data_IF_031795914540
#
_entry.id   IF_031795914540
#
_cell.length_a   1.000
_cell.length_b   1.000
_cell.length_c   1.000
_cell.angle_alpha   90.00
_cell.angle_beta   90.00
_cell.angle_gamma   90.00
#
_symmetry.space_group_name_H-M   'P 1'
#
loop_
_entity.id
_entity.type
_entity.pdbx_description
1 polymer ?
#
# COMPACT_ATOMS: atom_id res chain seq x y z
N UNK A 1 -8.65 61.56 -28.62
CA UNK A 1 -8.06 61.03 -28.44
C UNK A 1 -8.09 60.13 -27.25
N UNK A 2 -8.76 61.21 -25.64
CA UNK A 2 -8.56 60.54 -24.54
C UNK A 2 -9.76 59.33 -24.82
N UNK A 3 -10.53 59.26 -25.31
CA UNK A 3 -11.46 58.06 -25.58
C UNK A 3 -11.29 57.07 -26.38
N UNK A 4 -10.54 56.98 -27.20
CA UNK A 4 -9.89 55.83 -27.95
C UNK A 4 -8.83 54.64 -27.00
N UNK A 5 -8.33 55.39 -26.17
CA UNK A 5 -6.84 55.38 -25.07
C UNK A 5 -8.06 54.56 -23.77
N UNK A 6 -9.26 54.18 -23.34
CA UNK A 6 -9.95 54.08 -22.78
C UNK A 6 -11.01 52.57 -23.27
N UNK A 7 -11.23 52.71 -25.07
CA UNK A 7 -11.66 52.01 -25.20
C UNK A 7 -10.33 51.06 -25.33
N UNK A 8 -9.25 50.80 -25.74
CA UNK A 8 -8.04 50.31 -26.31
C UNK A 8 -8.17 49.54 -24.63
N UNK A 9 -8.06 50.10 -23.30
CA UNK A 9 -7.05 49.44 -22.11
C UNK A 9 -8.81 48.36 -21.77
N UNK A 10 -9.90 48.97 -22.07
CA UNK A 10 -11.19 47.99 -21.60
C UNK A 10 -10.90 47.17 -22.45
N UNK A 11 -10.55 46.81 -24.02
CA UNK A 11 -10.48 45.39 -24.92
C UNK A 11 -9.32 44.26 -24.23
N UNK A 12 -8.13 45.08 -23.66
CA UNK A 12 -6.62 44.38 -23.36
C UNK A 12 -7.62 43.71 -21.80
N UNK A 13 -8.10 44.41 -20.77
CA UNK A 13 -8.54 43.63 -19.91
C UNK A 13 -9.74 42.54 -20.10
N UNK A 14 -10.28 42.35 -20.88
CA UNK A 14 -10.96 41.19 -21.15
C UNK A 14 -10.61 40.12 -21.56
N UNK A 15 -9.48 40.34 -21.99
CA UNK A 15 -8.96 39.11 -22.89
C UNK A 15 -7.90 38.89 -21.33
N UNK A 16 -7.59 39.14 -20.39
CA UNK A 16 -7.15 38.48 -19.32
C UNK A 16 -7.67 37.61 -18.47
N UNK A 17 -8.91 37.38 -18.75
CA UNK A 17 -10.30 36.62 -17.51
C UNK A 17 -10.19 35.02 -18.56
N UNK A 18 -9.79 34.97 -19.50
CA UNK A 18 -9.95 33.99 -20.15
C UNK A 18 -9.07 32.68 -20.32
N UNK A 19 -8.19 32.76 -18.88
CA UNK A 19 -6.69 31.99 -18.68
C UNK A 19 -7.15 31.01 -18.28
N UNK A 20 -7.89 29.93 -18.41
CA UNK A 20 -6.90 28.30 -17.42
C UNK A 20 -8.46 28.34 -16.32
N UNK A 21 -9.40 27.63 -17.11
CA UNK A 21 -10.43 26.82 -16.38
C UNK A 21 -10.88 25.35 -16.85
N UNK A 22 -10.15 24.89 -18.25
CA UNK A 22 -10.45 24.21 -18.84
C UNK A 22 -9.29 22.50 -18.52
N UNK A 23 -8.12 23.26 -17.96
CA UNK A 23 -6.41 22.03 -17.59
C UNK A 23 -7.63 21.04 -16.46
N UNK A 24 -8.54 21.55 -15.81
CA UNK A 24 -8.32 21.06 -14.09
C UNK A 24 -8.98 20.04 -14.60
N UNK A 25 -9.78 19.71 -15.29
CA UNK A 25 -11.09 18.27 -15.68
C UNK A 25 -9.98 17.39 -16.27
N UNK A 26 -9.05 17.56 -16.84
CA UNK A 26 -8.46 16.54 -17.40
C UNK A 26 -7.51 15.56 -16.02
N UNK A 27 -6.94 16.48 -15.55
CA UNK A 27 -5.53 15.92 -14.23
C UNK A 27 -6.55 14.59 -13.29
N UNK A 28 -5.89 13.53 -13.55
CA UNK A 28 -6.12 12.17 -12.97
C UNK A 28 -5.85 12.35 -11.25
N UNK A 29 -7.49 12.63 -10.51
CA UNK A 29 -7.12 12.77 -8.95
C UNK A 29 -7.42 11.38 -8.52
N UNK A 30 -6.10 10.88 -7.73
CA UNK A 30 -5.88 9.84 -7.07
C UNK A 30 -7.29 9.30 -6.24
N UNK A 31 -8.37 8.74 -6.93
CA UNK A 31 -9.54 7.98 -6.43
C UNK A 31 -9.20 7.44 -5.24
N UNK A 32 -10.04 6.72 -4.38
CA UNK A 32 -9.77 5.66 -3.12
C UNK A 32 -10.31 4.41 -4.00
N UNK A 33 -9.39 3.33 -3.63
CA UNK A 33 -9.25 2.47 -4.68
C UNK A 33 -10.47 1.36 -4.47
N UNK A 34 -11.23 0.42 -5.57
CA UNK A 34 -12.27 0.20 -5.23
C UNK A 34 -12.52 -0.85 -5.16
N UNK A 35 -11.45 -1.73 -4.91
CA UNK A 35 -10.81 -3.09 -4.40
C UNK A 35 -9.62 -2.89 -4.03
N UNK A 36 -9.35 -3.86 -3.28
CA UNK A 36 -8.14 -4.25 -2.37
C UNK A 36 -8.18 -5.56 -1.91
N UNK A 37 -7.59 -6.51 -2.61
CA UNK A 37 -8.17 -7.94 -1.90
C UNK A 37 -6.53 -8.38 -1.48
N UNK A 38 -6.32 -9.14 -0.05
CA UNK A 38 -5.11 -10.31 0.11
C UNK A 38 -5.46 -11.49 -0.38
N UNK A 39 -5.44 -12.01 -1.30
CA UNK A 39 -6.26 -13.45 -1.88
C UNK A 39 -5.46 -14.50 -0.51
N UNK A 40 -6.29 -15.53 -0.08
CA UNK A 40 -5.96 -16.34 0.59
C UNK A 40 -4.91 -17.32 0.60
N UNK A 41 -3.77 -17.89 0.80
CA UNK A 41 -3.01 -18.85 0.02
C UNK A 41 -3.81 -20.30 -0.06
N UNK A 42 -3.57 -21.12 -0.94
CA UNK A 42 -4.67 -22.36 -0.82
C UNK A 42 -3.99 -23.36 0.43
N UNK A 43 -3.13 -23.03 1.01
CA UNK A 43 -2.56 -23.98 2.11
C UNK A 43 -2.72 -22.52 3.73
N UNK A 44 -3.81 -21.68 3.44
CA UNK A 44 -3.77 -20.54 4.56
C UNK A 44 -3.74 -21.58 5.95
N UNK A 45 -4.70 -22.77 6.34
CA UNK A 45 -4.99 -23.66 7.24
C UNK A 45 -3.91 -24.25 7.47
N UNK A 46 -2.84 -24.77 6.81
CA UNK A 46 -1.95 -25.53 6.80
C UNK A 46 -0.85 -24.91 8.06
N UNK A 47 0.10 -25.40 8.50
CA UNK A 47 1.18 -25.11 9.32
C UNK A 47 2.65 -25.19 8.46
N UNK A 48 3.24 -23.88 8.82
CA UNK A 48 4.03 -23.55 7.57
C UNK A 48 5.38 -23.72 8.54
N UNK A 49 6.28 -24.61 8.10
CA UNK A 49 7.68 -24.53 8.88
C UNK A 49 8.45 -23.36 8.15
N UNK A 50 8.76 -22.58 9.20
CA UNK A 50 9.45 -21.62 8.85
C UNK A 50 10.86 -21.80 8.66
N UNK A 51 11.30 -22.44 9.33
CA UNK A 51 12.60 -22.86 9.76
C UNK A 51 12.85 -23.74 8.42
N UNK A 52 12.41 -24.30 7.42
CA UNK A 52 12.50 -25.15 6.53
C UNK A 52 12.33 -24.63 5.33
N UNK A 53 11.72 -23.60 5.19
CA UNK A 53 10.72 -23.00 3.88
C UNK A 53 12.03 -21.96 3.49
N UNK A 54 12.35 -21.52 2.30
CA UNK A 54 13.00 -20.78 1.61
C UNK A 54 12.38 -19.44 2.01
N UNK A 55 11.14 -19.22 1.26
CA UNK A 55 10.52 -18.00 0.49
C UNK A 55 8.69 -18.57 1.19
N UNK A 56 8.14 -17.43 1.71
CA UNK A 56 6.62 -16.77 1.81
C UNK A 56 5.88 -16.08 0.83
N UNK A 57 5.26 -16.77 -0.01
CA UNK A 57 4.75 -15.78 -0.97
C UNK A 57 3.18 -15.50 -1.17
N UNK A 58 2.75 -14.71 -1.16
CA UNK A 58 1.24 -13.97 -0.75
C UNK A 58 1.39 -13.21 -2.58
N UNK A 59 -0.05 -13.47 -2.33
CA UNK A 59 -1.06 -12.47 -3.77
C UNK A 59 -2.10 -11.76 -3.26
N UNK A 60 -2.12 -10.46 -4.34
CA UNK A 60 -2.83 -9.37 -3.90
C UNK A 60 -3.72 -9.14 -5.09
N UNK A 61 -5.11 -8.80 -5.08
CA UNK A 61 -5.38 -7.69 -5.81
C UNK A 61 -4.71 -6.54 -6.62
N UNK A 62 -4.97 -6.24 -7.96
CA UNK A 62 -4.44 -4.69 -8.09
C UNK A 62 -5.20 -3.59 -7.79
N UNK A 63 -4.92 -2.82 -6.65
CA UNK A 63 -5.73 -1.58 -6.51
C UNK A 63 -6.21 -0.89 -7.48
N UNK A 64 -6.91 -0.53 -7.70
CA UNK A 64 -8.05 0.41 -8.99
C UNK A 64 -7.90 1.67 -8.62
N UNK A 65 -7.51 2.96 -8.64
CA UNK A 65 -7.32 4.19 -8.84
C UNK A 65 -8.17 4.84 -9.66
N UNK A 66 -8.66 4.30 -10.84
CA UNK A 66 -9.24 4.88 -12.18
C UNK A 66 -8.33 5.26 -12.93
N UNK A 67 -6.78 4.86 -12.56
CA UNK A 67 -5.71 5.11 -13.73
C UNK A 67 -4.57 4.34 -13.12
N UNK A 68 -3.64 4.60 -13.90
CA UNK A 68 -2.04 3.25 -13.63
C UNK A 68 -1.15 4.06 -12.73
N UNK A 69 -1.55 3.46 -11.99
CA UNK A 69 -0.41 3.89 -10.59
C UNK A 69 0.75 2.85 -9.96
N UNK A 70 1.92 3.53 -9.95
CA UNK A 70 2.70 2.63 -9.31
C UNK A 70 2.18 2.53 -7.40
N UNK A 71 2.19 1.25 -7.46
CA UNK A 71 2.16 0.74 -6.34
C UNK A 71 2.48 0.18 -5.34
N UNK A 72 3.13 0.62 -4.27
CA UNK A 72 4.10 -0.41 -3.22
C UNK A 72 3.45 -1.55 -2.26
N UNK A 73 3.32 -2.40 -1.73
CA UNK A 73 3.25 -3.26 -1.08
C UNK A 73 3.84 -3.50 -0.05
N UNK A 74 3.17 -3.36 1.81
CA UNK A 74 4.33 -3.77 2.54
C UNK A 74 2.97 -5.21 3.27
N UNK A 75 4.15 -5.94 4.15
CA UNK A 75 3.23 -6.91 4.33
C UNK A 75 3.49 -6.70 5.77
N UNK A 76 2.28 -6.86 6.77
CA UNK A 76 2.34 -6.59 8.24
C UNK A 76 1.54 -8.30 8.70
N UNK A 77 2.20 -8.86 9.68
CA UNK A 77 1.78 -9.29 10.66
C UNK A 77 1.31 -9.27 11.97
N UNK A 78 0.44 -10.22 12.51
CA UNK A 78 -0.36 -10.22 13.85
C UNK A 78 -0.23 -11.15 14.28
N UNK A 79 -0.18 -11.63 15.81
CA UNK A 79 -0.86 -12.79 16.55
C UNK A 79 -2.72 -12.34 16.46
N UNK A 80 -2.86 -11.49 16.36
CA UNK A 80 -4.44 -11.47 16.76
C UNK A 80 -5.46 -11.04 15.60
N UNK A 81 -6.50 -11.94 14.94
CA UNK A 81 -7.04 -11.09 13.67
C UNK A 81 -7.49 -10.18 13.17
N UNK A 82 -7.78 -9.54 14.18
CA UNK A 82 -7.87 -7.52 14.59
C UNK A 82 -6.91 -6.68 13.92
N UNK A 83 -5.90 -7.36 13.54
CA UNK A 83 -4.18 -6.60 13.52
C UNK A 83 -4.20 -5.68 14.52
N UNK A 84 -4.56 -5.71 16.08
CA UNK A 84 -4.35 -4.89 17.12
C UNK A 84 -2.89 -4.64 17.35
N UNK A 85 -1.73 -5.61 17.35
CA UNK A 85 -0.30 -6.25 17.74
C UNK A 85 0.65 -5.82 16.50
N UNK A 86 0.22 -5.85 15.16
CA UNK A 86 0.90 -5.82 14.06
C UNK A 86 2.05 -5.51 14.05
N UNK A 87 3.18 -6.03 13.30
CA UNK A 87 4.31 -5.43 12.85
C UNK A 87 4.42 -5.80 11.36
N UNK A 88 5.72 -4.87 10.86
CA UNK A 88 5.95 -4.87 9.64
C UNK A 88 6.66 -5.68 9.34
N UNK A 89 7.04 -6.95 8.46
CA UNK A 89 7.94 -7.38 7.66
C UNK A 89 8.54 -6.69 6.74
N UNK A 90 9.98 -6.80 6.94
CA UNK A 90 10.96 -6.16 6.20
C UNK A 90 10.97 -6.48 4.83
N UNK A 91 9.60 -6.57 4.29
CA UNK A 91 9.72 -6.67 2.68
C UNK A 91 8.74 -5.46 1.97
N UNK A 92 8.97 -5.59 0.76
CA UNK A 92 8.34 -4.23 -0.12
C UNK A 92 7.94 -4.76 -1.45
N UNK A 93 7.01 -4.71 -2.19
CA UNK A 93 6.91 -5.15 -3.56
C UNK A 93 6.16 -3.82 -4.17
N UNK A 94 6.50 -4.46 -5.53
CA UNK A 94 5.64 -3.31 -6.52
C UNK A 94 4.83 -4.50 -7.27
N UNK A 95 4.98 -5.40 -6.87
CA UNK A 95 4.09 -6.61 -7.82
C UNK A 95 2.73 -7.00 -7.10
N UNK A 96 2.18 -7.63 -7.58
CA UNK A 96 0.57 -8.43 -6.74
C UNK A 96 1.29 -9.72 -6.48
N UNK A 97 2.29 -10.16 -6.98
CA UNK A 97 3.08 -11.28 -6.25
C UNK A 97 4.54 -10.86 -5.44
N UNK A 98 3.68 -10.69 -3.65
CA UNK A 98 4.91 -10.62 -2.61
C UNK A 98 5.69 -12.12 -2.47
N UNK A 99 6.79 -11.83 -2.75
CA UNK A 99 8.02 -12.65 -2.02
C UNK A 99 8.80 -11.96 -1.19
N UNK A 100 9.01 -12.73 -0.25
CA UNK A 100 9.70 -12.52 1.09
C UNK A 100 10.08 -13.68 1.61
N UNK A 101 11.69 -13.99 2.19
CA UNK A 101 12.03 -14.75 3.03
C UNK A 101 11.85 -15.18 3.79
N UNK A 102 11.62 -16.46 4.11
CA UNK A 102 10.86 -16.97 5.76
C UNK A 102 11.44 -17.18 7.06
N UNK A 103 12.42 -16.62 6.78
CA UNK A 103 13.41 -16.27 7.78
C UNK A 103 12.58 -14.49 8.60
N UNK A 104 12.20 -13.98 7.45
CA UNK A 104 11.98 -12.39 7.52
C UNK A 104 10.58 -12.78 8.59
N UNK A 105 9.91 -13.59 8.12
CA UNK A 105 8.36 -13.71 8.86
C UNK A 105 8.61 -13.95 10.28
N UNK A 106 9.43 -14.99 10.32
CA UNK A 106 9.86 -16.26 11.25
C UNK A 106 10.40 -14.81 12.11
N UNK A 107 11.53 -13.91 12.45
CA UNK A 107 11.79 -12.91 13.06
C UNK A 107 10.84 -11.91 13.48
N UNK A 108 9.83 -11.68 12.65
CA UNK A 108 8.54 -10.65 13.02
C UNK A 108 7.41 -11.38 13.56
N UNK A 109 7.28 -12.41 13.45
CA UNK A 109 6.91 -13.29 14.11
C UNK A 109 7.07 -13.88 15.98
N UNK A 110 8.71 -13.61 15.64
CA UNK A 110 9.14 -14.26 17.08
C UNK A 110 9.65 -13.15 17.80
N UNK A 111 9.49 -11.58 17.13
CA UNK A 111 9.54 -10.26 17.79
C UNK A 111 7.84 -9.93 18.68
N UNK A 112 6.59 -10.41 17.96
CA UNK A 112 5.61 -10.42 18.22
C UNK A 112 5.17 -11.40 19.44
N UNK A 113 5.78 -12.52 19.18
CA UNK A 113 5.60 -13.63 20.63
C UNK A 113 6.01 -12.89 21.85
N UNK A 114 7.60 -12.60 21.53
CA UNK A 114 8.39 -11.57 23.03
C UNK A 114 7.48 -10.67 23.25
N UNK A 115 6.99 -9.53 22.24
CA UNK A 115 6.14 -8.27 23.03
C UNK A 115 5.09 -9.36 23.66
N UNK A 116 4.26 -10.36 23.37
CA UNK A 116 2.96 -10.82 23.92
C UNK A 116 3.80 -11.49 25.48
N UNK A 117 4.86 -11.36 25.48
CA UNK A 117 5.71 -11.73 27.04
C UNK A 117 5.85 -12.89 26.59
N UNK A 118 6.23 -14.19 25.94
CA UNK A 118 7.10 -15.29 26.00
C UNK A 118 8.26 -14.81 25.87
N UNK A 119 9.36 -15.90 26.55
CA UNK A 119 11.05 -16.15 26.56
C UNK A 119 11.16 -17.09 25.74
N UNK A 120 12.39 -16.57 25.48
CA UNK A 120 13.42 -16.50 24.55
C UNK A 120 13.35 -18.43 24.82
N UNK A 121 13.80 -19.05 26.37
CA UNK A 121 13.84 -20.45 26.91
C UNK A 121 12.15 -21.28 26.06
N UNK A 122 11.21 -20.40 25.28
CA UNK A 122 9.91 -21.35 25.12
C UNK A 122 10.75 -21.33 23.44
N UNK A 123 11.09 -21.04 22.70
CA UNK A 123 11.52 -21.12 21.19
C UNK A 123 12.23 -22.36 21.09
N UNK A 124 12.50 -23.02 20.83
CA UNK A 124 11.29 -23.21 19.18
C UNK A 124 9.80 -23.43 19.53
N UNK A 125 9.08 -22.79 19.16
CA UNK A 125 7.48 -22.95 19.41
C UNK A 125 7.02 -24.34 18.25
N UNK A 126 7.21 -25.34 18.98
CA UNK A 126 6.54 -26.69 18.64
C UNK A 126 4.81 -26.34 18.57
N UNK A 127 3.83 -25.57 17.60
CA UNK A 127 2.66 -26.28 18.01
C UNK A 127 2.37 -27.36 17.43
N UNK A 128 1.61 -28.39 18.55
CA UNK A 128 1.02 -29.58 17.50
C UNK A 128 -0.12 -29.17 16.49
#
# INVERSE_FOLDING_TARGET
MKKLSILATLFVGLFLTASCDSDRDSNPTLGQPSSFVLNTPAIADATYDLDHAETFKLTTSQPDYGYTAATTYYIQASLHADMSDYLEVSATSHNVIIETKATKLANTVTQLLLNAGKEEADFPLTTP
#
